data_IF_456957889651
#
_entry.id   IF_456957889651
#
_cell.length_a   1.000
_cell.length_b   1.000
_cell.length_c   1.000
_cell.angle_alpha   90.00
_cell.angle_beta   90.00
_cell.angle_gamma   90.00
#
_symmetry.space_group_name_H-M   'P 1'
#
loop_
_entity.id
_entity.type
_entity.pdbx_description
1 polymer ?
#
# COMPACT_ATOMS: atom_id res chain seq x y z
N UNK A 1 17.00 -0.30 41.62
CA UNK A 1 16.62 -1.70 41.85
C UNK A 1 16.53 -2.44 40.11
N UNK A 2 17.30 -3.51 40.18
CA UNK A 2 18.09 -3.96 38.92
C UNK A 2 17.27 -5.25 38.85
N UNK A 3 17.03 -5.03 37.49
CA UNK A 3 16.44 -6.08 37.23
C UNK A 3 17.67 -7.21 35.84
N UNK A 4 17.58 -8.10 36.35
CA UNK A 4 18.42 -9.06 35.78
C UNK A 4 17.42 -9.79 33.84
N UNK A 5 18.39 -9.75 33.21
CA UNK A 5 18.73 -10.28 31.89
C UNK A 5 17.73 -11.64 32.02
N UNK A 6 16.67 -11.96 30.95
CA UNK A 6 16.58 -13.37 31.36
C UNK A 6 16.77 -13.81 29.53
N UNK A 7 17.40 -14.83 29.01
CA UNK A 7 18.32 -15.25 28.27
C UNK A 7 17.96 -16.95 27.63
N UNK A 8 18.07 -17.30 26.56
CA UNK A 8 17.59 -18.15 26.12
C UNK A 8 16.26 -18.33 25.06
N UNK A 9 16.30 -19.25 23.88
CA UNK A 9 17.28 -20.29 23.29
C UNK A 9 17.54 -20.55 22.02
N UNK A 10 18.46 -19.96 21.50
CA UNK A 10 18.37 -21.21 19.88
C UNK A 10 18.30 -22.74 19.80
N UNK A 11 17.11 -23.04 19.17
CA UNK A 11 17.17 -24.26 18.60
C UNK A 11 17.79 -24.55 17.67
N UNK A 12 18.53 -25.47 17.04
CA UNK A 12 18.68 -25.76 16.11
C UNK A 12 18.18 -26.94 15.31
N UNK A 13 17.99 -26.41 14.13
CA UNK A 13 17.16 -28.05 13.51
C UNK A 13 18.95 -28.31 12.37
N UNK A 14 19.27 -29.27 12.87
CA UNK A 14 20.09 -30.35 11.96
C UNK A 14 19.21 -31.16 11.99
N UNK A 15 19.27 -31.23 10.16
CA UNK A 15 18.18 -32.59 9.83
C UNK A 15 17.99 -32.89 7.96
N UNK A 16 19.34 -33.60 7.91
CA UNK A 16 18.77 -34.44 6.67
C UNK A 16 19.33 -33.79 5.27
N UNK A 17 20.02 -34.37 4.56
CA UNK A 17 20.22 -33.69 3.05
C UNK A 17 20.21 -35.25 2.51
N UNK A 18 18.99 -35.35 1.92
CA UNK A 18 19.07 -36.69 1.44
C UNK A 18 18.82 -36.43 -0.12
N UNK A 19 19.84 -36.94 -1.21
CA UNK A 19 20.20 -37.05 -2.25
C UNK A 19 19.43 -37.89 -2.97
N UNK A 20 18.28 -37.19 -4.08
CA UNK A 20 17.64 -37.48 -4.97
C UNK A 20 18.33 -37.28 -6.45
N UNK A 21 18.42 -38.47 -7.25
CA UNK A 21 19.64 -38.67 -8.39
C UNK A 21 18.52 -39.03 -9.61
N UNK A 22 19.43 -38.08 -10.79
CA UNK A 22 19.51 -38.28 -12.03
C UNK A 22 17.84 -38.89 -12.87
N UNK A 23 17.47 -38.28 -13.57
CA UNK A 23 16.17 -38.62 -14.80
C UNK A 23 16.46 -37.90 -15.97
N UNK A 24 17.87 -38.01 -16.63
CA UNK A 24 17.90 -37.36 -17.75
C UNK A 24 16.77 -37.78 -18.77
N UNK A 25 15.96 -37.17 -18.91
CA UNK A 25 14.80 -37.45 -20.24
C UNK A 25 15.05 -36.74 -21.03
N UNK A 26 15.33 -37.42 -22.16
CA UNK A 26 15.06 -36.45 -24.17
C UNK A 26 14.37 -34.94 -24.19
N UNK A 27 15.17 -34.04 -24.53
CA UNK A 27 15.02 -32.88 -25.53
C UNK A 27 14.19 -33.43 -26.53
N UNK A 28 13.11 -33.44 -26.80
CA UNK A 28 12.24 -33.37 -27.90
C UNK A 28 12.28 -32.07 -28.74
N UNK A 29 12.98 -32.14 -29.64
CA UNK A 29 13.78 -30.98 -30.74
C UNK A 29 12.71 -30.37 -31.17
N UNK A 30 10.93 -30.04 -30.57
CA UNK A 30 9.93 -29.24 -31.03
C UNK A 30 10.30 -27.78 -31.01
N UNK A 31 10.19 -27.06 -32.56
CA UNK A 31 10.86 -25.61 -32.31
C UNK A 31 10.61 -24.38 -31.15
N UNK A 32 11.64 -24.29 -30.81
CA UNK A 32 11.14 -23.25 -29.84
C UNK A 32 10.64 -22.11 -30.63
N UNK A 33 9.38 -22.11 -31.10
CA UNK A 33 8.60 -21.11 -31.16
C UNK A 33 8.94 -19.87 -30.47
N UNK A 34 9.11 -19.23 -29.98
CA UNK A 34 9.86 -17.75 -28.92
C UNK A 34 7.66 -17.48 -28.65
N UNK A 35 7.09 -17.85 -27.80
CA UNK A 35 6.11 -17.24 -27.25
C UNK A 35 5.86 -15.78 -27.25
N UNK A 36 4.84 -16.15 -28.66
CA UNK A 36 4.01 -15.11 -29.21
C UNK A 36 4.03 -14.03 -27.86
N UNK A 37 4.25 -12.42 -27.76
CA UNK A 37 4.37 -11.58 -26.65
C UNK A 37 2.70 -11.60 -27.18
N UNK A 38 1.43 -11.25 -25.80
CA UNK A 38 0.13 -10.62 -26.62
C UNK A 38 0.78 -9.37 -26.88
N UNK A 39 0.41 -8.73 -28.01
CA UNK A 39 0.07 -7.13 -28.63
C UNK A 39 -1.32 -6.71 -27.71
N UNK A 40 -1.55 -7.03 -26.53
CA UNK A 40 -2.69 -6.43 -26.00
C UNK A 40 -2.70 -5.16 -25.43
N UNK A 41 -3.16 -4.52 -25.28
CA UNK A 41 -3.41 -3.04 -24.77
C UNK A 41 -3.03 -3.40 -23.22
N UNK A 42 -2.26 -2.53 -22.55
CA UNK A 42 -1.78 -2.81 -21.40
C UNK A 42 -3.11 -2.73 -20.96
N UNK A 43 -3.08 -3.21 -19.55
CA UNK A 43 -4.58 -3.05 -18.49
C UNK A 43 -4.30 -1.56 -17.99
N UNK A 44 -5.71 -1.19 -17.71
CA UNK A 44 -6.03 -0.12 -17.25
C UNK A 44 -6.35 0.07 -15.69
N UNK A 45 -5.03 0.55 -15.25
CA UNK A 45 -4.79 0.41 -13.70
C UNK A 45 -6.40 1.80 -13.43
N UNK A 46 -6.53 1.42 -12.44
CA UNK A 46 -7.98 2.94 -11.46
C UNK A 46 -6.98 3.88 -11.54
N UNK A 47 -7.18 4.79 -11.66
CA UNK A 47 -6.51 6.28 -11.89
C UNK A 47 -6.05 6.42 -10.57
N UNK A 48 -4.81 6.67 -10.51
CA UNK A 48 -3.96 7.50 -9.65
C UNK A 48 -4.36 8.62 -8.82
N UNK A 49 -4.55 9.33 -7.90
CA UNK A 49 -4.58 10.53 -7.48
C UNK A 49 -3.61 11.49 -7.27
N UNK A 50 -3.51 12.54 -8.29
CA UNK A 50 -2.53 13.35 -8.66
C UNK A 50 -1.51 14.08 -7.46
N UNK A 51 -2.45 14.05 -6.26
CA UNK A 51 -1.81 14.47 -5.31
C UNK A 51 -1.71 13.46 -4.42
N UNK A 52 -0.83 13.29 -3.27
CA UNK A 52 -0.11 12.45 -2.31
C UNK A 52 -0.91 12.67 -0.83
N UNK A 53 -2.19 11.62 -0.81
CA UNK A 53 -2.67 12.26 0.51
C UNK A 53 -2.18 12.57 1.67
N UNK A 54 -1.30 11.71 2.37
CA UNK A 54 -0.23 11.72 3.15
C UNK A 54 0.49 13.07 3.36
N UNK A 55 1.27 12.95 2.24
CA UNK A 55 2.29 14.25 1.87
C UNK A 55 1.20 15.49 1.91
N UNK A 56 0.12 15.48 1.47
CA UNK A 56 -0.56 17.13 1.42
C UNK A 56 -1.12 16.78 2.76
N UNK A 57 -1.43 15.87 3.71
CA UNK A 57 -2.04 16.00 4.91
C UNK A 57 -1.26 16.47 5.98
N UNK A 58 0.33 15.71 5.51
CA UNK A 58 1.67 16.23 6.63
C UNK A 58 1.47 17.86 6.50
N UNK A 59 1.85 18.34 4.86
CA UNK A 59 1.99 19.79 4.70
C UNK A 59 0.85 20.47 5.09
N UNK A 60 -0.41 20.40 4.57
CA UNK A 60 -1.63 21.21 4.89
C UNK A 60 -2.42 21.55 5.91
N UNK A 61 -2.24 20.16 6.70
CA UNK A 61 -3.37 19.40 7.92
C UNK A 61 -2.65 19.34 9.23
N UNK A 62 -1.37 19.14 8.97
CA UNK A 62 -0.83 18.96 10.69
C UNK A 62 -0.54 19.39 11.45
N UNK A 63 -0.98 20.95 10.89
CA UNK A 63 -0.11 21.76 12.09
C UNK A 63 -1.81 22.23 12.74
N UNK A 64 -2.85 21.58 12.43
CA UNK A 64 -4.17 21.37 12.91
C UNK A 64 -4.22 20.04 13.87
N UNK A 65 -4.16 19.29 13.31
CA UNK A 65 -4.60 17.54 13.91
C UNK A 65 -3.20 17.16 13.96
N UNK A 66 -1.91 17.62 14.30
CA UNK A 66 -0.90 17.16 14.36
C UNK A 66 -0.03 16.07 13.78
N UNK A 67 0.89 15.31 13.65
CA UNK A 67 1.85 14.46 12.62
C UNK A 67 0.78 13.27 12.67
N UNK A 68 0.32 13.05 11.14
CA UNK A 68 0.16 11.52 10.98
C UNK A 68 -1.53 12.05 11.93
N UNK A 69 -2.36 12.79 12.20
CA UNK A 69 -3.18 12.78 12.99
C UNK A 69 -3.15 12.33 14.27
N UNK A 70 -2.12 12.55 14.99
CA UNK A 70 -2.00 12.55 16.22
C UNK A 70 -2.96 13.61 17.46
N UNK A 71 -3.61 14.56 16.78
CA UNK A 71 -4.54 15.52 17.28
C UNK A 71 -5.80 15.17 16.72
N UNK A 72 -6.32 14.13 15.63
CA UNK A 72 -7.39 14.05 15.46
C UNK A 72 -8.69 13.64 16.20
N UNK A 73 -9.69 14.48 16.38
CA UNK A 73 -10.06 14.79 17.33
C UNK A 73 -11.60 13.56 17.26
N UNK A 74 -12.56 13.64 17.60
CA UNK A 74 -13.74 12.42 17.60
C UNK A 74 -14.55 13.52 16.45
N UNK A 75 -14.99 14.67 16.45
CA UNK A 75 -15.25 15.54 15.75
C UNK A 75 -15.27 14.63 14.34
N UNK A 76 -14.58 14.85 14.00
CA UNK A 76 -14.20 13.75 12.37
C UNK A 76 -14.83 12.29 12.47
N UNK A 77 -14.68 11.82 13.44
CA UNK A 77 -14.89 10.06 13.40
C UNK A 77 -16.42 10.48 13.72
N UNK A 78 -17.28 10.92 14.37
CA UNK A 78 -19.04 11.29 14.61
C UNK A 78 -19.12 11.77 12.89
N UNK A 79 -18.96 11.66 12.54
CA UNK A 79 -19.82 12.48 10.87
C UNK A 79 -19.79 11.19 9.76
N UNK A 80 -21.56 10.93 10.01
CA UNK A 80 -22.13 9.99 10.03
C UNK A 80 -21.68 9.22 8.33
N UNK A 81 -21.47 10.11 7.44
CA UNK A 81 -21.00 9.47 6.21
C UNK A 81 -20.34 9.69 5.75
N UNK A 82 -19.42 9.30 4.11
CA UNK A 82 -18.28 10.17 2.88
C UNK A 82 -19.14 11.41 2.34
N UNK A 83 -20.16 11.68 2.41
CA UNK A 83 -20.69 12.75 1.73
C UNK A 83 -20.12 13.87 2.93
N UNK A 84 -21.12 13.99 4.21
CA UNK A 84 -20.51 14.23 5.05
C UNK A 84 -18.72 14.54 5.39
N UNK A 85 -18.46 13.90 5.45
CA UNK A 85 -16.76 14.06 5.42
C UNK A 85 -16.29 14.30 4.35
N UNK A 86 -16.57 14.03 3.20
CA UNK A 86 -15.74 14.61 1.81
C UNK A 86 -16.08 16.58 2.11
N UNK A 87 -17.42 17.12 2.25
CA UNK A 87 -18.01 18.00 2.35
C UNK A 87 -16.97 18.54 3.79
N UNK A 88 -16.44 18.40 4.91
CA UNK A 88 -15.41 18.96 5.57
C UNK A 88 -14.49 18.62 5.33
N UNK A 89 -13.97 18.01 4.76
CA UNK A 89 -12.18 17.99 4.08
C UNK A 89 -11.94 19.09 3.07
N UNK A 90 -13.49 19.80 2.11
CA UNK A 90 -13.51 20.41 0.86
C UNK A 90 -13.38 21.65 1.51
N UNK A 91 -13.83 22.24 2.33
CA UNK A 91 -14.06 23.21 3.77
C UNK A 91 -12.15 23.57 3.84
N UNK A 92 -12.13 22.55 4.45
CA UNK A 92 -10.75 22.67 5.31
C UNK A 92 -9.82 22.90 4.39
N UNK A 93 -9.43 22.05 2.94
CA UNK A 93 -8.72 22.34 1.93
C UNK A 93 -8.86 23.52 1.23
N UNK A 94 -10.06 24.32 1.46
CA UNK A 94 -10.47 25.75 0.51
C UNK A 94 -10.30 26.81 1.34
N UNK A 95 -10.18 26.49 2.79
CA UNK A 95 -10.44 27.52 3.64
C UNK A 95 -9.20 27.74 4.47
N UNK A 96 -8.54 26.35 5.54
CA UNK A 96 -7.75 26.78 6.02
C UNK A 96 -6.35 26.18 5.17
N UNK A 97 -6.68 25.38 4.40
CA UNK A 97 -5.12 24.80 3.46
C UNK A 97 -5.05 25.91 2.46
N UNK A 98 -5.71 26.70 1.89
CA UNK A 98 -5.99 27.87 1.11
C UNK A 98 -5.83 27.79 -0.38
N UNK A 99 -6.13 26.16 -0.99
CA UNK A 99 -5.72 25.61 -2.08
C UNK A 99 -7.41 24.68 -2.45
N UNK A 100 -7.32 24.08 -3.78
CA UNK A 100 -8.51 23.10 -4.24
C UNK A 100 -7.64 21.58 -4.51
N UNK A 101 -8.52 20.79 -4.43
CA UNK A 101 -8.22 19.45 -5.04
C UNK A 101 -9.07 18.80 -6.44
N UNK A 102 -8.81 18.18 -7.06
CA UNK A 102 -9.24 17.37 -7.96
C UNK A 102 -9.76 16.40 -7.02
N UNK A 103 -11.19 16.10 -7.73
CA UNK A 103 -12.11 14.74 -7.30
C UNK A 103 -11.08 13.49 -6.72
N UNK A 104 -10.31 13.21 -7.19
CA UNK A 104 -9.80 11.86 -6.92
C UNK A 104 -8.73 12.19 -6.03
N UNK A 105 -7.66 13.25 -5.74
CA UNK A 105 -6.97 14.10 -5.03
C UNK A 105 -8.00 14.19 -3.69
N UNK A 106 -8.77 14.29 -3.94
CA UNK A 106 -9.99 15.09 -2.79
C UNK A 106 -10.58 13.50 -2.20
N UNK A 107 -11.14 12.37 -3.21
CA UNK A 107 -11.64 11.47 -2.39
C UNK A 107 -10.45 10.61 -1.94
N UNK A 108 -9.51 10.52 -2.19
CA UNK A 108 -8.17 9.94 -1.73
C UNK A 108 -7.51 10.25 -0.13
N UNK A 109 -7.75 12.12 -0.05
CA UNK A 109 -7.78 12.64 0.98
C UNK A 109 -9.07 11.72 2.21
N UNK A 110 -9.67 12.20 1.51
CA UNK A 110 -11.48 12.00 2.03
C UNK A 110 -10.82 10.10 2.78
N UNK A 111 -10.30 9.11 2.09
CA UNK A 111 -10.18 7.67 2.49
C UNK A 111 -8.53 8.16 3.58
N UNK A 112 -8.40 8.74 3.75
CA UNK A 112 -7.38 9.20 4.57
C UNK A 112 -7.62 9.52 6.19
N UNK A 113 -8.74 10.11 6.30
CA UNK A 113 -8.83 11.16 6.91
C UNK A 113 -10.12 10.17 7.92
N UNK A 114 -10.53 9.22 6.88
CA UNK A 114 -11.49 8.04 7.45
C UNK A 114 -10.77 6.79 8.10
N UNK A 115 -9.48 6.79 7.75
CA UNK A 115 -8.68 5.88 8.56
C UNK A 115 -8.22 6.13 9.65
N UNK A 116 -7.88 8.15 9.36
CA UNK A 116 -7.16 8.25 10.84
C UNK A 116 -8.41 8.01 11.84
N UNK A 117 -9.80 8.55 11.82
CA UNK A 117 -10.70 8.07 13.04
C UNK A 117 -10.93 7.11 12.99
N UNK A 118 -10.30 5.66 12.52
CA UNK A 118 -10.56 4.57 13.24
C UNK A 118 -9.82 3.96 14.02
N UNK A 119 -9.16 4.79 14.63
CA UNK A 119 -7.97 4.61 15.34
C UNK A 119 -6.95 3.01 15.05
N UNK A 120 -6.11 3.62 13.65
CA UNK A 120 -5.08 2.88 12.81
C UNK A 120 -4.74 1.32 13.02
N UNK A 121 -5.88 0.72 13.21
CA UNK A 121 -5.44 -1.00 13.28
C UNK A 121 -5.20 -1.60 12.00
N UNK A 122 -5.59 -1.02 11.09
CA UNK A 122 -5.29 -1.34 9.96
C UNK A 122 -4.64 -0.06 8.84
N UNK A 123 -3.48 -0.91 8.37
CA UNK A 123 -2.63 0.37 7.67
C UNK A 123 -3.82 0.77 6.49
N UNK A 124 -3.38 2.49 5.62
CA UNK A 124 -3.73 2.61 4.87
C UNK A 124 -2.87 2.61 3.60
N UNK A 125 -3.23 2.32 2.86
CA UNK A 125 -2.36 2.38 1.36
C UNK A 125 -2.57 2.81 0.15
N UNK A 126 -2.16 3.85 -0.52
CA UNK A 126 -2.60 4.24 -1.77
C UNK A 126 -1.03 4.44 -3.09
N UNK A 127 -1.31 3.93 -4.04
CA UNK A 127 -0.93 4.02 -5.05
C UNK A 127 -1.14 5.32 -5.80
N UNK A 128 0.56 6.11 -5.93
CA UNK A 128 0.22 7.28 -6.48
C UNK A 128 0.58 7.45 -7.54
N UNK A 129 1.19 6.26 -8.32
CA UNK A 129 2.54 6.95 -9.77
C UNK A 129 2.53 4.82 -10.26
N UNK A 130 2.46 4.75 -11.49
CA UNK A 130 2.36 3.48 -12.13
C UNK A 130 3.06 3.69 -13.50
N UNK A 131 4.48 3.34 -13.40
CA UNK A 131 5.28 4.15 -15.17
C UNK A 131 6.28 2.93 -14.84
N UNK A 132 5.53 1.91 -16.15
CA UNK A 132 6.05 0.72 -16.44
C UNK A 132 6.44 -0.30 -15.33
N UNK A 133 7.69 -0.66 -14.84
CA UNK A 133 8.10 -1.27 -13.79
C UNK A 133 8.08 -0.97 -12.53
N UNK A 134 8.02 0.66 -12.66
CA UNK A 134 7.79 1.47 -11.26
C UNK A 134 6.92 1.41 -10.50
N UNK A 135 6.62 1.17 -9.28
CA UNK A 135 4.83 1.77 -8.84
C UNK A 135 5.80 2.26 -7.55
N UNK A 136 4.58 3.49 -7.25
CA UNK A 136 4.87 4.22 -6.11
C UNK A 136 3.79 4.57 -5.54
N UNK A 137 3.91 4.95 -4.12
CA UNK A 137 2.97 5.35 -3.20
C UNK A 137 2.85 5.53 -1.91
N UNK A 138 2.10 5.94 -0.84
CA UNK A 138 2.31 6.27 0.29
C UNK A 138 1.40 5.29 1.20
N UNK A 139 2.28 5.35 2.32
CA UNK A 139 1.66 3.75 3.25
C UNK A 139 1.31 4.47 4.60
N UNK A 140 0.69 4.10 5.85
CA UNK A 140 0.23 4.70 7.23
C UNK A 140 1.78 4.81 7.62
N UNK A 141 2.46 5.66 8.61
CA UNK A 141 3.80 4.91 9.01
C UNK A 141 3.94 3.74 9.79
N UNK A 142 5.00 3.28 10.19
CA UNK A 142 5.47 1.74 10.32
C UNK A 142 4.96 1.13 10.15
N UNK A 143 3.80 0.89 8.40
CA UNK A 143 3.81 -0.27 7.79
C UNK A 143 4.64 -0.62 6.95
N UNK A 144 4.88 -1.62 6.57
CA UNK A 144 5.16 -3.10 5.45
C UNK A 144 4.29 -2.48 4.12
N UNK A 145 4.84 -2.56 3.12
CA UNK A 145 4.62 -3.27 1.85
C UNK A 145 5.27 -3.99 0.98
N UNK A 146 4.28 -5.06 0.43
CA UNK A 146 4.44 -5.82 -0.82
C UNK A 146 3.77 -5.49 -1.71
N UNK A 147 4.43 -5.75 -2.91
CA UNK A 147 3.47 -5.46 -4.27
C UNK A 147 4.00 -6.44 -4.96
N UNK A 148 2.41 -7.39 -5.07
CA UNK A 148 2.44 -8.78 -5.52
C UNK A 148 1.87 -8.54 -6.92
N UNK A 149 3.06 -8.66 -8.25
CA UNK A 149 2.91 -8.55 -9.76
C UNK A 149 2.67 -10.10 -10.40
N UNK A 150 1.60 -10.49 -11.20
CA UNK A 150 2.01 -11.93 -11.87
C UNK A 150 2.02 -12.93 -10.78
N UNK A 151 1.65 -12.85 -9.35
CA UNK A 151 1.60 -13.81 -8.50
C UNK A 151 3.43 -13.74 -7.98
N UNK A 152 4.19 -13.04 -8.39
CA UNK A 152 4.85 -12.76 -7.41
C UNK A 152 5.61 -11.37 -6.91
N UNK A 153 5.80 -11.59 -5.91
CA UNK A 153 6.52 -10.33 -4.62
C UNK A 153 7.51 -9.96 -4.83
N UNK A 154 7.36 -8.43 -4.28
CA UNK A 154 8.43 -7.35 -4.56
C UNK A 154 8.01 -6.66 -3.13
N UNK A 155 9.06 -7.13 -2.32
CA UNK A 155 9.24 -6.07 -0.96
C UNK A 155 9.59 -4.10 -1.65
N UNK A 156 8.64 -3.28 -1.07
CA UNK A 156 8.70 -2.24 -1.08
C UNK A 156 9.77 -1.75 0.01
N UNK A 157 10.70 -0.93 -1.03
CA UNK A 157 11.39 0.28 0.12
C UNK A 157 10.41 1.45 0.73
N UNK A 158 10.59 1.51 2.06
CA UNK A 158 9.66 2.62 2.19
C UNK A 158 10.07 3.35 3.19
N UNK A 159 10.14 4.79 3.18
CA UNK A 159 10.92 6.09 3.82
C UNK A 159 9.89 6.81 4.38
N UNK A 160 9.97 6.83 5.89
CA UNK A 160 8.94 7.68 6.57
C UNK A 160 7.43 6.97 5.67
N UNK A 161 6.39 7.53 5.33
CA UNK A 161 5.70 7.90 4.67
C UNK A 161 5.38 6.81 3.14
N UNK A 162 6.50 7.54 2.41
CA UNK A 162 6.10 7.10 0.90
C UNK A 162 6.98 5.46 1.04
N UNK A 163 6.75 4.68 -0.34
CA UNK A 163 7.23 3.48 -0.70
C UNK A 163 7.20 3.80 -2.32
N UNK A 164 8.28 3.18 -2.60
CA UNK A 164 8.94 2.11 -3.61
C UNK A 164 8.98 0.82 -4.23
N UNK A 165 8.02 0.41 -4.71
CA UNK A 165 8.86 -1.30 -5.80
C UNK A 165 8.93 -1.35 -7.26
N UNK A 166 9.86 -1.87 -7.48
CA UNK A 166 10.48 -1.84 -8.65
C UNK A 166 10.04 -3.95 -9.42
N UNK A 167 9.16 -3.70 -10.19
CA UNK A 167 8.71 -5.06 -11.00
C UNK A 167 10.02 -5.39 -11.74
N UNK A 168 10.27 -6.76 -11.80
CA UNK A 168 11.27 -7.54 -12.64
C UNK A 168 10.95 -7.28 -14.30
N UNK A 169 9.47 -7.12 -14.25
CA UNK A 169 9.16 -7.35 -15.86
C UNK A 169 7.79 -6.06 -15.75
N UNK A 170 7.57 -5.49 -17.42
CA UNK A 170 6.09 -5.31 -17.48
C UNK A 170 6.10 -5.14 -18.68
N UNK A 171 4.47 -4.86 -19.38
CA UNK A 171 3.65 -4.60 -18.59
C UNK A 171 3.13 -5.76 -17.77
N UNK A 172 2.28 -6.45 -16.72
CA UNK A 172 2.12 -7.05 -15.98
C UNK A 172 0.40 -7.18 -15.93
N UNK A 173 -0.17 -7.85 -15.78
CA UNK A 173 -1.26 -8.33 -15.74
C UNK A 173 -2.31 -8.10 -14.19
N UNK A 174 -1.69 -8.33 -13.52
CA UNK A 174 -2.35 -8.39 -12.05
C UNK A 174 -1.26 -7.22 -11.29
N UNK A 175 -2.10 -6.50 -10.40
CA UNK A 175 -1.05 -6.08 -9.63
C UNK A 175 -2.07 -5.51 -8.18
N UNK A 176 -1.48 -6.50 -7.18
CA UNK A 176 -2.16 -5.92 -5.47
C UNK A 176 -0.69 -5.67 -4.99
N UNK A 177 -1.44 -4.57 -4.34
CA UNK A 177 -0.34 -3.91 -3.27
C UNK A 177 -1.17 -4.39 -1.96
N UNK A 178 -0.14 -5.06 -0.85
CA UNK A 178 -0.31 -6.06 0.53
C UNK A 178 0.15 -5.17 1.53
N UNK A 179 -0.44 -4.54 2.33
CA UNK A 179 0.49 -3.63 3.73
C UNK A 179 -0.30 -4.18 4.88
N UNK A 180 0.86 -4.50 5.54
CA UNK A 180 0.63 -4.85 6.99
C UNK A 180 1.17 -3.96 7.94
N UNK A 181 1.02 -3.76 9.18
CA UNK A 181 1.81 -3.26 10.30
C UNK A 181 3.27 -3.88 10.60
N UNK A 182 4.35 -3.33 11.10
CA UNK A 182 5.30 -4.01 11.45
C UNK A 182 5.47 -4.71 12.79
N UNK A 183 4.77 -4.62 13.92
CA UNK A 183 5.22 -4.40 15.00
C UNK A 183 4.57 -6.14 15.36
N UNK A 184 3.35 -6.33 15.02
CA UNK A 184 2.43 -7.48 15.10
C UNK A 184 1.98 -8.56 14.18
N UNK A 185 2.41 -7.71 12.85
CA UNK A 185 2.14 -8.62 11.48
C UNK A 185 0.82 -8.44 11.26
N UNK A 186 0.35 -8.18 12.15
CA UNK A 186 -1.49 -8.32 12.21
C UNK A 186 -2.09 -7.18 11.42
N UNK A 187 -3.32 -7.57 10.80
CA UNK A 187 -4.08 -6.93 9.71
C UNK A 187 -3.49 -6.51 8.59
N UNK A 188 -3.38 -7.30 7.71
CA UNK A 188 -3.07 -7.07 6.67
C UNK A 188 -4.42 -6.20 5.22
N UNK A 189 -3.96 -5.44 5.14
CA UNK A 189 -4.83 -4.72 3.64
C UNK A 189 -4.25 -5.10 2.41
N UNK A 190 -5.24 -5.83 1.37
CA UNK A 190 -4.78 -5.28 0.07
C UNK A 190 -5.64 -4.64 -1.11
N UNK A 191 -4.60 -4.04 -1.78
CA UNK A 191 -5.33 -3.32 -3.20
C UNK A 191 -5.17 -3.60 -4.10
N UNK A 192 -6.06 -3.96 -4.96
CA UNK A 192 -6.31 -4.25 -6.43
C UNK A 192 -5.85 -3.46 -7.06
N UNK A 193 -4.88 -2.91 -7.84
CA UNK A 193 -4.57 -1.94 -8.61
C UNK A 193 -5.76 -1.34 -9.92
N UNK A 194 -6.20 -2.43 -10.31
CA UNK A 194 -7.22 -2.30 -11.16
C UNK A 194 -8.82 -1.88 -10.99
N UNK A 195 -8.87 -2.11 -9.58
CA UNK A 195 -10.33 -2.11 -8.89
C UNK A 195 -10.29 -0.40 -8.31
N UNK A 196 -8.83 -0.17 -7.11
CA UNK A 196 -8.62 1.22 -6.96
C UNK A 196 -7.02 1.75 -6.80
N UNK A 197 -7.21 2.60 -6.42
CA UNK A 197 -5.70 3.36 -6.46
C UNK A 197 -5.23 3.70 -4.71
N UNK A 198 -5.97 3.27 -3.53
CA UNK A 198 -5.79 3.40 -2.30
C UNK A 198 -6.82 2.75 -2.04
N UNK A 199 -6.82 2.30 -0.35
CA UNK A 199 -7.38 1.17 0.30
C UNK A 199 -9.04 2.30 0.78
N UNK A 200 -10.00 1.86 0.83
CA UNK A 200 -10.88 2.51 1.80
C UNK A 200 -11.88 1.42 2.11
N UNK A 201 -12.25 1.17 3.67
CA UNK A 201 -13.62 0.04 3.87
C UNK A 201 -14.40 1.45 4.12
N UNK A 202 -15.41 1.83 3.25
CA UNK A 202 -16.94 2.50 3.43
C UNK A 202 -17.67 1.88 4.90
N UNK A 203 -18.20 2.82 5.30
CA UNK A 203 -19.40 2.03 6.45
C UNK A 203 -20.07 1.08 6.15
N UNK A 204 -19.78 -0.18 6.85
CA UNK A 204 -20.11 -1.42 6.79
C UNK A 204 -21.88 -1.43 7.65
#
# INVERSE_FOLDING_TARGET
MIHPAQNKAQRGCVGLIAACAAALAACDSRECAAPQMPTGEPPAWAPAPPVAPISFFENACANCHGPHGMFYGEGFAALPDDSALTHAVREMVIGPARTTLDEASTAALVAYHRHLARSEREPFVVITRIDGSAVEGEVSPGARVVVVADGLEFEAKVDGHAWTARLDSAPVATLVVRSARQDDGSCAIELDARAAAWTHRGPE
#
